data_IF_963934614043
#
_entry.id   IF_963934614043
#
_cell.length_a   1.000
_cell.length_b   1.000
_cell.length_c   1.000
_cell.angle_alpha   90.00
_cell.angle_beta   90.00
_cell.angle_gamma   90.00
#
_symmetry.space_group_name_H-M   'P 1'
#
loop_
_entity.id
_entity.type
_entity.pdbx_description
1 polymer ?
#
# COMPACT_ATOMS: atom_id res chain seq x y z
N UNK A 1 -67.33 -11.41 -29.96
CA UNK A 1 -66.09 -10.07 -29.29
C UNK A 1 -65.33 -11.04 -27.83
N UNK A 2 -64.16 -10.06 -27.77
CA UNK A 2 -62.89 -10.71 -27.55
C UNK A 2 -62.55 -11.84 -26.13
N UNK A 3 -62.12 -12.90 -26.25
CA UNK A 3 -61.20 -13.43 -25.57
C UNK A 3 -60.74 -12.89 -25.06
N UNK A 4 -60.67 -12.27 -23.72
CA UNK A 4 -59.38 -11.82 -22.92
C UNK A 4 -58.23 -13.14 -22.42
N UNK A 5 -57.19 -13.22 -23.10
CA UNK A 5 -56.16 -14.01 -22.40
C UNK A 5 -55.26 -13.02 -21.95
N UNK A 6 -55.54 -13.89 -20.35
CA UNK A 6 -54.83 -13.14 -19.33
C UNK A 6 -53.16 -14.06 -19.73
N UNK A 7 -52.06 -13.09 -20.09
CA UNK A 7 -50.73 -13.54 -19.61
C UNK A 7 -50.44 -13.08 -17.91
N UNK A 8 -49.65 -14.10 -17.88
CA UNK A 8 -49.00 -14.05 -16.84
C UNK A 8 -47.31 -13.90 -16.95
N UNK A 9 -47.36 -12.71 -16.06
CA UNK A 9 -45.77 -12.40 -16.32
C UNK A 9 -45.11 -13.13 -15.02
N UNK A 10 -44.85 -14.47 -15.26
CA UNK A 10 -43.64 -14.52 -14.17
C UNK A 10 -42.01 -13.92 -14.08
N UNK A 11 -42.18 -13.10 -13.54
CA UNK A 11 -41.05 -12.14 -13.11
C UNK A 11 -40.19 -13.20 -12.01
N UNK A 12 -39.18 -13.91 -12.87
CA UNK A 12 -38.29 -14.62 -12.12
C UNK A 12 -37.28 -13.06 -11.54
N UNK A 13 -37.36 -12.92 -10.43
CA UNK A 13 -36.69 -11.82 -9.67
C UNK A 13 -35.45 -12.57 -9.30
N UNK A 14 -33.77 -12.75 -9.64
CA UNK A 14 -33.09 -13.20 -9.42
C UNK A 14 -32.34 -11.88 -9.28
N UNK A 15 -32.22 -11.56 -7.73
CA UNK A 15 -31.68 -10.39 -6.92
C UNK A 15 -30.87 -11.27 -6.10
N UNK A 16 -29.75 -12.00 -6.49
CA UNK A 16 -29.13 -11.71 -5.43
C UNK A 16 -28.09 -10.32 -5.53
N UNK A 17 -29.16 -9.87 -4.33
CA UNK A 17 -28.54 -8.22 -4.46
C UNK A 17 -28.56 -8.59 -2.40
N UNK A 18 -26.83 -9.73 -2.16
CA UNK A 18 -26.09 -9.05 -0.91
C UNK A 18 -25.74 -7.96 -1.11
N UNK A 19 -25.92 -6.61 -0.74
CA UNK A 19 -24.96 -5.61 -0.69
C UNK A 19 -23.62 -6.40 -0.94
N UNK A 20 -22.53 -5.88 -1.38
CA UNK A 20 -21.45 -5.87 -1.29
C UNK A 20 -20.20 -5.69 0.16
N UNK A 21 -19.90 -6.91 1.04
CA UNK A 21 -19.56 -6.26 2.62
C UNK A 21 -18.81 -5.01 1.92
N UNK A 22 -18.88 -4.00 3.01
CA UNK A 22 -17.27 -2.82 2.72
C UNK A 22 -15.93 -3.80 2.89
N UNK A 23 -15.94 -4.70 3.29
CA UNK A 23 -14.51 -5.84 3.42
C UNK A 23 -14.49 -6.50 2.17
N UNK A 24 -15.20 -6.50 1.06
CA UNK A 24 -14.95 -7.01 -0.40
C UNK A 24 -15.19 -5.67 -1.53
N UNK A 25 -14.96 -4.61 -0.99
CA UNK A 25 -15.08 -2.76 -1.89
C UNK A 25 -13.22 -2.86 -2.15
N UNK A 26 -12.95 -2.18 -2.97
CA UNK A 26 -11.73 -1.38 -3.19
C UNK A 26 -12.18 0.01 -3.77
N UNK A 27 -12.13 0.89 -2.94
CA UNK A 27 -13.14 2.02 -3.13
C UNK A 27 -11.99 3.20 -3.68
N UNK A 28 -10.62 3.18 -3.69
CA UNK A 28 -9.38 3.93 -4.26
C UNK A 28 -9.21 3.79 -5.28
N UNK A 29 -9.33 2.16 -5.28
CA UNK A 29 -8.91 1.55 -7.00
C UNK A 29 -7.65 0.85 -6.89
N UNK A 30 -6.53 1.07 -5.63
CA UNK A 30 -5.41 0.50 -5.92
C UNK A 30 -4.93 -1.12 -5.69
N UNK A 31 -6.20 -1.98 -5.60
CA UNK A 31 -6.03 -3.39 -5.46
C UNK A 31 -5.81 -3.73 -4.07
N UNK A 32 -6.16 -2.70 -2.81
CA UNK A 32 -6.16 -3.40 -1.66
C UNK A 32 -8.01 -3.41 -1.45
N UNK A 33 -8.45 -4.18 -0.56
CA UNK A 33 -9.78 -4.00 -0.47
C UNK A 33 -10.04 -2.97 0.93
N UNK A 34 -11.04 -2.38 1.04
CA UNK A 34 -11.57 -1.14 1.67
C UNK A 34 -10.80 -2.33 3.45
N UNK A 35 -11.49 -3.17 3.59
CA UNK A 35 -11.46 -4.08 4.61
C UNK A 35 -10.24 -4.38 5.40
N UNK A 36 -8.77 -4.15 4.43
CA UNK A 36 -7.72 -4.47 5.15
C UNK A 36 -7.19 -2.91 5.27
N UNK A 37 -8.05 -1.49 4.58
CA UNK A 37 -6.95 -0.49 4.65
C UNK A 37 -8.12 0.08 6.03
N UNK A 38 -6.92 -0.11 7.14
CA UNK A 38 -7.92 0.41 8.28
C UNK A 38 -7.41 1.52 8.76
N UNK A 39 -7.11 2.73 7.71
CA UNK A 39 -6.55 4.07 8.27
C UNK A 39 -6.05 4.17 9.84
N UNK A 40 -4.90 3.46 10.14
CA UNK A 40 -4.20 3.60 11.58
C UNK A 40 -3.09 4.08 11.07
N UNK A 41 -2.69 4.13 10.05
CA UNK A 41 -1.28 4.72 9.50
C UNK A 41 -0.38 3.90 9.94
N UNK A 42 -0.45 2.77 10.23
CA UNK A 42 0.77 1.56 11.11
C UNK A 42 0.10 0.38 9.82
N UNK A 43 1.55 0.10 8.98
CA UNK A 43 1.58 -1.19 8.38
C UNK A 43 1.77 -2.37 9.13
N UNK A 44 1.06 -3.20 9.41
CA UNK A 44 0.73 -4.98 10.31
C UNK A 44 1.58 -5.90 8.96
N UNK A 45 0.21 -5.74 8.19
CA UNK A 45 0.65 -6.73 7.09
C UNK A 45 -0.51 -6.21 5.81
N UNK A 46 -0.54 -7.96 5.15
CA UNK A 46 -1.35 -7.36 3.46
C UNK A 46 -3.18 -7.45 4.30
N UNK A 47 -3.80 -7.76 5.43
CA UNK A 47 -5.16 -7.53 5.98
C UNK A 47 -5.04 -6.57 7.16
N UNK A 48 -4.14 -5.94 7.03
CA UNK A 48 -4.08 -4.72 7.95
C UNK A 48 -3.04 -3.97 7.34
N UNK A 49 -3.24 -2.77 6.49
CA UNK A 49 -2.05 -2.14 5.80
C UNK A 49 -2.13 -1.13 6.68
N UNK A 50 -3.09 -0.40 7.42
CA UNK A 50 -3.03 0.74 7.87
C UNK A 50 -3.10 2.04 7.00
N UNK A 51 -3.60 1.96 5.39
CA UNK A 51 -3.62 2.76 4.77
C UNK A 51 -5.09 3.65 4.67
N UNK A 52 -5.17 4.54 3.66
CA UNK A 52 -6.47 5.61 3.44
C UNK A 52 -7.41 4.74 2.65
N UNK A 53 -8.58 4.02 3.05
CA UNK A 53 -9.57 3.37 2.04
C UNK A 53 -9.89 4.37 0.64
N UNK A 54 -9.44 5.72 1.01
CA UNK A 54 -10.13 6.93 0.14
C UNK A 54 -8.74 7.27 -0.91
N UNK A 55 -7.41 6.68 -0.53
CA UNK A 55 -6.05 7.51 -0.79
C UNK A 55 -5.57 6.46 -1.48
N UNK A 56 -5.48 6.03 -2.46
CA UNK A 56 -4.41 5.19 -2.66
C UNK A 56 -2.90 5.60 -2.64
N UNK A 57 -2.47 6.34 -2.54
CA UNK A 57 -0.91 6.83 -2.11
C UNK A 57 -0.96 7.24 -0.75
N UNK A 58 -0.97 6.82 0.13
CA UNK A 58 -1.68 7.01 1.39
C UNK A 58 -0.66 7.69 2.63
N UNK A 59 1.01 7.82 1.77
CA UNK A 59 1.81 8.50 2.44
C UNK A 59 2.73 9.67 1.74
N UNK A 60 1.87 9.50 0.07
CA UNK A 60 2.25 10.62 -0.62
C UNK A 60 4.08 10.44 -1.28
N UNK A 61 4.41 9.46 -1.46
CA UNK A 61 5.56 9.08 -2.16
C UNK A 61 6.01 8.91 -3.69
N UNK A 62 4.45 8.88 -4.33
CA UNK A 62 4.14 8.39 -5.79
C UNK A 62 4.14 6.82 -6.06
N UNK A 63 4.16 6.26 -5.17
CA UNK A 63 4.02 4.69 -5.23
C UNK A 63 2.36 4.35 -4.45
N UNK A 64 1.94 3.65 -5.26
CA UNK A 64 0.65 3.87 -4.70
C UNK A 64 0.39 2.11 -3.60
N UNK A 65 -0.47 2.23 -2.33
CA UNK A 65 -0.56 0.81 -1.53
C UNK A 65 -0.67 -0.22 -1.79
N UNK A 66 -1.20 -0.85 -2.71
CA UNK A 66 -1.44 -1.63 -3.15
C UNK A 66 -0.13 -2.42 -4.13
N UNK A 67 0.56 -1.56 -4.33
CA UNK A 67 2.24 -1.89 -5.26
C UNK A 67 3.01 -2.27 -4.35
N UNK A 68 3.30 -1.02 -3.21
CA UNK A 68 3.83 -1.26 -1.70
C UNK A 68 3.88 -2.65 -1.09
N UNK A 69 2.78 -2.76 -0.88
CA UNK A 69 1.68 -3.64 0.17
C UNK A 69 2.38 -5.41 -0.71
N UNK A 70 2.17 -5.08 -2.04
CA UNK A 70 2.80 -6.30 -2.90
C UNK A 70 4.30 -6.76 -3.59
N UNK A 71 4.78 -5.68 -3.10
CA UNK A 71 6.59 -5.98 -2.74
C UNK A 71 6.73 -6.31 -2.02
N UNK A 72 6.76 -5.88 -0.43
CA UNK A 72 6.47 -6.43 0.33
C UNK A 72 8.03 -5.93 1.17
N UNK A 73 8.79 -4.90 0.02
CA UNK A 73 10.08 -4.20 -0.04
C UNK A 73 9.55 -3.24 0.77
N UNK A 74 8.60 -2.14 0.70
CA UNK A 74 8.78 -1.15 1.52
C UNK A 74 7.06 -0.76 1.99
N UNK A 75 6.42 0.26 2.81
CA UNK A 75 6.08 0.39 3.73
C UNK A 75 4.93 1.54 3.35
N UNK A 76 3.56 1.03 3.13
CA UNK A 76 2.89 2.17 2.29
C UNK A 76 2.41 3.53 2.86
N UNK A 77 2.99 3.70 4.60
CA UNK A 77 2.28 4.42 5.37
C UNK A 77 3.86 5.25 5.89
N UNK A 78 4.98 5.16 4.87
CA UNK A 78 5.95 5.58 5.17
C UNK A 78 6.64 6.45 4.18
N UNK A 79 6.43 7.72 3.85
CA UNK A 79 7.37 8.55 2.10
C UNK A 79 8.40 8.27 1.93
N UNK A 80 9.17 7.76 2.94
CA UNK A 80 10.86 7.80 2.42
C UNK A 80 11.14 5.91 2.20
N UNK A 81 10.12 5.21 2.45
CA UNK A 81 9.80 3.28 2.42
C UNK A 81 9.58 3.11 0.99
N UNK A 82 10.06 3.16 -0.30
CA UNK A 82 9.87 3.11 -1.36
C UNK A 82 10.39 1.37 -2.24
N UNK A 83 9.73 1.00 -2.95
CA UNK A 83 9.66 -0.15 -3.44
C UNK A 83 10.78 -0.63 -4.38
N UNK A 84 11.20 -2.19 -4.28
CA UNK A 84 12.22 -2.04 -5.50
C UNK A 84 11.29 -2.58 -6.90
N UNK A 85 11.50 -1.61 -8.02
CA UNK A 85 11.16 -1.93 -8.96
C UNK A 85 11.90 -3.08 -10.31
N UNK A 86 11.44 -4.36 -9.73
CA UNK A 86 12.25 -5.32 -10.49
C UNK A 86 12.29 -5.25 -11.77
N UNK A 87 13.63 -5.40 -12.86
CA UNK A 87 13.69 -5.32 -13.55
C UNK A 87 14.25 -3.93 -14.55
N UNK A 88 14.01 -2.72 -13.53
CA UNK A 88 14.35 -1.40 -13.63
C UNK A 88 16.03 -1.55 -13.19
N UNK A 89 16.62 -0.15 -13.92
CA UNK A 89 17.75 0.18 -13.29
C UNK A 89 17.33 1.22 -12.12
N UNK A 90 17.40 0.60 -10.71
CA UNK A 90 16.75 0.98 -10.00
C UNK A 90 18.85 1.16 -8.85
N UNK A 91 18.74 2.22 -8.82
CA UNK A 91 20.27 2.93 -7.60
C UNK A 91 19.70 1.86 -6.35
N UNK A 92 20.15 1.05 -5.85
CA UNK A 92 19.75 0.08 -5.00
C UNK A 92 19.41 0.69 -3.54
N UNK A 93 20.78 1.63 -3.22
CA UNK A 93 20.53 2.40 -1.66
C UNK A 93 21.95 3.55 -2.07
N UNK A 94 21.98 4.68 -1.59
CA UNK A 94 22.94 5.68 -1.53
C UNK A 94 23.04 6.07 0.10
N UNK A 95 23.72 5.35 0.83
CA UNK A 95 24.05 5.96 1.83
C UNK A 95 25.05 6.96 1.94
N UNK A 96 24.82 8.51 2.55
CA UNK A 96 25.39 9.38 3.18
C UNK A 96 25.91 9.13 4.18
N UNK A 97 27.38 9.29 4.46
CA UNK A 97 28.07 9.22 5.86
C UNK A 97 28.68 10.73 6.66
N UNK A 98 27.53 11.67 6.22
CA UNK A 98 27.93 13.25 6.08
C UNK A 98 27.27 13.45 7.43
N UNK A 99 26.35 13.00 7.99
CA UNK A 99 25.52 12.87 9.15
C UNK A 99 25.84 12.04 10.73
N UNK A 100 26.60 13.33 11.35
CA UNK A 100 27.47 12.82 12.99
C UNK A 100 26.11 12.33 13.74
N UNK A 101 24.79 12.99 13.57
CA UNK A 101 23.97 12.59 14.27
C UNK A 101 23.53 10.78 14.98
N UNK A 102 23.90 10.27 14.08
CA UNK A 102 23.65 8.71 14.64
C UNK A 102 24.97 7.63 13.92
N UNK A 103 25.79 7.49 14.96
CA UNK A 103 27.00 7.07 14.54
C UNK A 103 27.24 5.43 14.32
N UNK A 104 25.84 4.73 14.66
CA UNK A 104 25.65 3.43 14.55
C UNK A 104 24.69 2.95 13.35
N UNK A 105 24.10 3.97 12.99
CA UNK A 105 22.95 3.47 11.41
C UNK A 105 23.33 4.97 10.33
N UNK A 106 22.81 4.21 9.49
CA UNK A 106 22.87 5.72 8.24
C UNK A 106 21.96 4.95 7.40
N UNK A 107 20.89 5.94 6.63
CA UNK A 107 19.66 5.95 5.87
C UNK A 107 19.77 5.62 4.76
N UNK A 108 19.72 5.21 3.74
CA UNK A 108 19.50 5.32 2.89
C UNK A 108 18.79 6.41 2.07
N UNK A 109 19.65 7.53 1.36
CA UNK A 109 18.51 8.75 0.64
C UNK A 109 17.81 8.65 -0.25
N UNK A 110 17.55 7.01 -0.87
CA UNK A 110 16.94 6.82 -2.58
C UNK A 110 15.81 6.13 -1.81
N UNK A 111 15.84 5.30 -0.55
CA UNK A 111 14.43 4.41 -0.32
C UNK A 111 13.94 3.97 0.99
N UNK A 112 15.21 5.03 1.88
CA UNK A 112 14.66 4.81 3.58
C UNK A 112 14.94 3.63 3.92
N UNK A 113 16.18 2.79 3.44
CA UNK A 113 16.62 1.73 4.09
C UNK A 113 17.43 1.43 4.97
N UNK A 114 17.38 1.39 6.20
CA UNK A 114 18.22 1.50 7.47
C UNK A 114 19.13 0.56 6.94
N UNK A 115 21.11 1.48 6.94
CA UNK A 115 22.27 1.09 7.07
C UNK A 115 22.39 0.59 8.50
N UNK A 116 22.61 -0.40 8.90
CA UNK A 116 23.39 -0.92 10.45
C UNK A 116 24.89 -0.89 9.71
N UNK A 117 25.99 -0.08 10.87
CA UNK A 117 27.24 0.19 10.92
C UNK A 117 27.38 -0.91 11.56
N UNK A 118 28.97 -1.40 11.08
CA UNK A 118 29.37 -2.58 11.52
C UNK A 118 31.04 -1.72 12.07
N UNK A 119 31.38 -2.43 13.43
CA UNK A 119 32.70 -2.63 14.27
C UNK A 119 32.64 -1.14 14.83
N UNK A 120 34.12 -0.40 14.85
CA UNK A 120 34.47 0.40 15.14
C UNK A 120 34.42 1.57 14.73
N UNK A 121 33.31 2.00 13.59
CA UNK A 121 32.98 3.17 12.91
C UNK A 121 32.96 4.19 13.75
N UNK A 122 33.87 5.35 14.00
CA UNK A 122 33.53 5.96 14.19
C UNK A 122 33.58 7.74 12.92
N UNK A 123 32.47 8.72 13.02
CA UNK A 123 32.22 9.57 12.84
C UNK A 123 33.61 10.50 13.03
N UNK A 124 34.44 11.07 11.94
CA UNK A 124 35.65 12.03 12.32
C UNK A 124 35.26 13.00 11.62
N UNK A 125 35.03 14.26 12.06
CA UNK A 125 35.17 15.63 11.27
C UNK A 125 36.61 15.78 10.71
N UNK A 126 36.69 16.18 9.52
CA UNK A 126 37.89 16.58 8.42
C UNK A 126 38.58 17.65 9.32
#
# INVERSE_FOLDING_TARGET
MYCKQTTFLLAVSIAVSTPLSAQEIDTDGDGILDGAETNTGTYVDANDTGTDPLNPDTDGDGFNDGLEALLSTSDPTTPMSRPLRTGLLDILAYWDFNEASEPTKTNDLIKGFEGALMGTTAYTDD
#
